data_IF_207035755375
#
_entry.id   IF_207035755375
#
_cell.length_a   1.000
_cell.length_b   1.000
_cell.length_c   1.000
_cell.angle_alpha   90.00
_cell.angle_beta   90.00
_cell.angle_gamma   90.00
#
_symmetry.space_group_name_H-M   'P 1'
#
loop_
_entity.id
_entity.type
_entity.pdbx_description
1 polymer ?
2 non-polymer ?
3 non-polymer ?
4 water ?
#
# COMPACT_ATOMS: atom_id res chain seq x y z
N UNK A 22 4.18 -25.51 -4.91
CA UNK A 22 4.98 -24.25 -5.07
C UNK A 22 6.39 -24.39 -4.47
N UNK A 23 7.40 -23.72 -5.07
CA UNK A 23 8.75 -23.77 -4.50
C UNK A 23 8.90 -22.85 -3.29
N UNK A 24 10.10 -22.83 -2.69
CA UNK A 24 10.41 -21.91 -1.59
C UNK A 24 10.19 -20.47 -2.08
N UNK A 25 9.78 -19.57 -1.16
CA UNK A 25 9.51 -18.16 -1.49
C UNK A 25 10.60 -17.50 -2.35
N UNK A 26 11.86 -17.58 -1.93
CA UNK A 26 12.96 -16.98 -2.70
C UNK A 26 13.11 -17.58 -4.10
N UNK A 27 12.94 -18.90 -4.20
CA UNK A 27 13.01 -19.54 -5.50
C UNK A 27 11.86 -19.11 -6.43
N UNK A 28 10.66 -18.94 -5.86
CA UNK A 28 9.52 -18.42 -6.62
C UNK A 28 9.74 -16.98 -7.07
N UNK A 29 10.29 -16.16 -6.18
CA UNK A 29 10.60 -14.77 -6.52
C UNK A 29 11.55 -14.70 -7.71
N UNK A 30 12.60 -15.52 -7.67
CA UNK A 30 13.53 -15.62 -8.80
C UNK A 30 12.84 -16.02 -10.09
N UNK A 31 11.99 -17.05 -10.01
CA UNK A 31 11.21 -17.50 -11.16
C UNK A 31 10.36 -16.36 -11.74
N UNK A 32 9.76 -15.57 -10.85
CA UNK A 32 8.93 -14.45 -11.29
C UNK A 32 9.76 -13.42 -12.08
N UNK A 33 10.97 -13.13 -11.62
CA UNK A 33 11.84 -12.20 -12.38
C UNK A 33 12.18 -12.79 -13.75
N UNK A 34 12.50 -14.08 -13.78
CA UNK A 34 12.80 -14.76 -15.04
C UNK A 34 11.64 -14.73 -16.04
N UNK A 35 10.42 -15.02 -15.56
CA UNK A 35 9.25 -15.07 -16.43
C UNK A 35 8.84 -13.66 -16.90
N UNK A 36 8.94 -12.70 -15.98
CA UNK A 36 8.47 -11.33 -16.26
C UNK A 36 9.49 -10.43 -16.96
N UNK A 37 10.76 -10.82 -16.89
CA UNK A 37 11.87 -9.95 -17.31
C UNK A 37 11.88 -8.62 -16.56
N UNK A 38 11.34 -8.63 -15.34
CA UNK A 38 11.25 -7.42 -14.50
C UNK A 38 11.92 -7.63 -13.16
N UNK A 39 12.07 -6.54 -12.42
CA UNK A 39 12.58 -6.57 -11.05
C UNK A 39 11.43 -6.74 -10.07
N UNK A 40 11.61 -7.67 -9.13
CA UNK A 40 10.70 -7.87 -8.02
C UNK A 40 11.42 -7.41 -6.75
N UNK A 41 10.69 -6.75 -5.84
CA UNK A 41 11.21 -6.37 -4.53
C UNK A 41 10.26 -6.94 -3.51
N UNK A 42 10.77 -7.57 -2.45
CA UNK A 42 9.90 -8.25 -1.49
C UNK A 42 10.45 -8.23 -0.07
N UNK A 43 9.57 -7.99 0.90
CA UNK A 43 9.85 -8.19 2.33
C UNK A 43 8.70 -8.96 2.94
N UNK A 44 9.04 -9.93 3.77
CA UNK A 44 8.09 -10.62 4.62
C UNK A 44 8.56 -10.36 6.05
N UNK A 45 7.68 -9.81 6.89
CA UNK A 45 8.07 -9.33 8.21
C UNK A 45 7.00 -9.67 9.25
N UNK A 46 7.42 -10.15 10.42
CA UNK A 46 6.47 -10.35 11.54
C UNK A 46 5.88 -8.99 11.93
N UNK A 47 4.55 -8.90 11.98
CA UNK A 47 3.93 -7.61 12.29
C UNK A 47 4.19 -7.18 13.73
N UNK A 48 4.09 -8.12 14.67
CA UNK A 48 4.25 -7.80 16.08
C UNK A 48 5.68 -7.36 16.41
N UNK A 49 6.68 -8.06 15.86
CA UNK A 49 8.06 -7.79 16.30
C UNK A 49 8.97 -7.07 15.31
N UNK A 50 8.62 -7.17 14.03
CA UNK A 50 9.48 -6.62 12.97
C UNK A 50 10.55 -7.59 12.48
N UNK A 51 10.52 -8.83 12.96
CA UNK A 51 11.49 -9.83 12.48
C UNK A 51 11.36 -9.97 10.96
N UNK A 52 12.48 -9.79 10.25
CA UNK A 52 12.48 -9.97 8.79
C UNK A 52 12.70 -11.44 8.46
N UNK A 53 11.77 -12.01 7.68
CA UNK A 53 11.86 -13.44 7.31
C UNK A 53 12.40 -13.70 5.92
N UNK A 54 11.87 -12.98 4.94
CA UNK A 54 12.33 -13.06 3.54
C UNK A 54 12.62 -11.63 3.10
N UNK A 55 13.72 -11.45 2.39
CA UNK A 55 14.09 -10.14 1.88
C UNK A 55 14.71 -10.36 0.51
N UNK A 56 14.18 -9.67 -0.50
CA UNK A 56 14.73 -9.74 -1.84
C UNK A 56 14.67 -8.36 -2.45
N UNK A 57 15.82 -7.85 -2.87
CA UNK A 57 15.95 -6.46 -3.36
C UNK A 57 15.30 -5.48 -2.38
N UNK A 58 15.49 -5.74 -1.10
CA UNK A 58 14.74 -5.05 -0.04
C UNK A 58 15.15 -3.59 0.09
N UNK A 59 16.34 -3.26 -0.40
CA UNK A 59 16.85 -1.90 -0.33
C UNK A 59 16.87 -1.19 -1.68
N UNK A 60 16.23 -1.79 -2.68
CA UNK A 60 16.11 -1.18 -4.00
C UNK A 60 14.80 -0.39 -4.11
N UNK A 61 14.83 0.64 -4.95
CA UNK A 61 13.66 1.52 -5.09
C UNK A 61 12.63 0.98 -6.06
N UNK A 62 11.35 1.11 -5.66
CA UNK A 62 10.21 0.76 -6.51
C UNK A 62 9.14 1.84 -6.39
N UNK A 63 8.42 2.12 -7.48
CA UNK A 63 7.30 3.06 -7.37
C UNK A 63 6.25 2.53 -6.38
N UNK A 64 5.78 3.40 -5.48
CA UNK A 64 4.73 3.04 -4.52
C UNK A 64 3.37 2.83 -5.18
N UNK A 65 3.09 3.63 -6.20
CA UNK A 65 1.76 3.64 -6.81
C UNK A 65 0.72 3.84 -5.68
N UNK A 66 -0.41 3.14 -5.76
CA UNK A 66 -1.51 3.37 -4.82
C UNK A 66 -1.18 2.98 -3.40
N UNK A 67 -0.11 2.21 -3.21
CA UNK A 67 0.24 1.76 -1.85
C UNK A 67 0.60 2.96 -0.95
N UNK A 68 0.94 4.12 -1.53
CA UNK A 68 1.27 5.30 -0.73
C UNK A 68 0.04 5.77 0.08
N UNK A 69 -1.15 5.36 -0.34
CA UNK A 69 -2.39 5.84 0.28
C UNK A 69 -2.52 5.38 1.73
N UNK A 70 -1.91 4.24 2.07
CA UNK A 70 -1.93 3.77 3.46
C UNK A 70 -1.10 4.73 4.34
N UNK A 71 0.07 5.13 3.83
CA UNK A 71 0.91 6.13 4.53
C UNK A 71 0.21 7.48 4.66
N UNK A 72 -0.40 7.93 3.56
CA UNK A 72 -1.21 9.15 3.53
C UNK A 72 -2.23 9.17 4.67
N UNK A 73 -3.04 8.12 4.77
CA UNK A 73 -4.06 8.10 5.80
C UNK A 73 -3.47 7.93 7.22
N UNK A 74 -2.28 7.34 7.31
CA UNK A 74 -1.52 7.36 8.57
C UNK A 74 -1.23 8.81 8.98
N UNK A 75 -0.83 9.63 8.02
CA UNK A 75 -0.53 11.04 8.29
C UNK A 75 -1.79 11.80 8.68
N UNK A 76 -2.89 11.50 8.00
CA UNK A 76 -4.19 12.08 8.38
C UNK A 76 -4.56 11.72 9.82
N UNK A 77 -4.42 10.43 10.18
CA UNK A 77 -4.73 9.99 11.53
C UNK A 77 -3.85 10.66 12.58
N UNK A 78 -2.59 10.91 12.22
CA UNK A 78 -1.69 11.61 13.15
C UNK A 78 -2.21 13.02 13.42
N UNK A 79 -2.71 13.69 12.39
CA UNK A 79 -3.34 15.00 12.57
C UNK A 79 -4.60 14.93 13.45
N UNK A 80 -5.42 13.89 13.23
CA UNK A 80 -6.60 13.66 14.06
C UNK A 80 -6.20 13.49 15.52
N UNK A 81 -5.17 12.67 15.76
CA UNK A 81 -4.70 12.41 17.13
C UNK A 81 -4.23 13.69 17.82
N UNK A 82 -3.63 14.57 17.04
CA UNK A 82 -3.08 15.83 17.54
C UNK A 82 -4.16 16.90 17.75
N UNK A 83 -5.38 16.63 17.30
CA UNK A 83 -6.47 17.61 17.41
C UNK A 83 -6.49 18.62 16.28
N UNK A 84 -5.72 18.34 15.23
CA UNK A 84 -5.60 19.23 14.08
C UNK A 84 -6.52 18.86 12.93
N UNK A 85 -7.15 17.69 13.05
CA UNK A 85 -8.05 17.18 12.02
C UNK A 85 -9.17 16.41 12.72
N UNK A 86 -10.30 16.23 12.04
CA UNK A 86 -11.34 15.34 12.52
C UNK A 86 -11.76 14.44 11.39
N UNK A 87 -11.95 13.15 11.68
CA UNK A 87 -12.47 12.25 10.64
C UNK A 87 -13.87 12.63 10.19
N UNK A 88 -14.59 13.34 11.06
CA UNK A 88 -15.93 13.81 10.77
C UNK A 88 -15.98 15.02 9.86
N UNK A 89 -14.88 15.73 9.73
CA UNK A 89 -14.93 17.04 9.08
C UNK A 89 -15.33 16.86 7.60
N UNK A 90 -16.37 17.57 7.17
CA UNK A 90 -16.84 17.48 5.78
C UNK A 90 -16.03 18.38 4.85
N UNK A 91 -15.47 17.79 3.79
CA UNK A 91 -14.74 18.54 2.77
C UNK A 91 -15.62 18.70 1.52
N UNK A 92 -15.82 19.93 1.07
CA UNK A 92 -16.52 20.17 -0.17
C UNK A 92 -15.56 20.52 -1.27
N UNK A 93 -15.80 19.99 -2.46
CA UNK A 93 -14.85 20.14 -3.55
C UNK A 93 -15.61 20.36 -4.86
N UNK A 94 -14.87 20.64 -5.93
CA UNK A 94 -15.49 20.99 -7.21
C UNK A 94 -15.12 19.96 -8.27
N UNK A 95 -15.92 19.92 -9.33
CA UNK A 95 -15.69 18.95 -10.39
C UNK A 95 -14.30 19.12 -11.02
N UNK A 96 -13.83 20.36 -11.08
CA UNK A 96 -12.51 20.68 -11.63
C UNK A 96 -11.37 20.10 -10.78
N UNK A 97 -11.68 19.72 -9.55
CA UNK A 97 -10.72 19.10 -8.62
C UNK A 97 -10.49 17.62 -8.90
N UNK A 98 -11.42 17.02 -9.66
CA UNK A 98 -11.37 15.59 -9.87
C UNK A 98 -10.29 15.21 -10.87
N UNK A 99 -9.58 14.13 -10.57
CA UNK A 99 -8.62 13.54 -11.50
C UNK A 99 -9.14 12.17 -11.91
N UNK A 100 -8.40 11.53 -12.82
CA UNK A 100 -8.75 10.23 -13.36
C UNK A 100 -9.04 9.19 -12.28
N UNK A 101 -10.23 8.63 -12.35
CA UNK A 101 -10.71 7.52 -11.51
C UNK A 101 -11.13 7.97 -10.11
N UNK A 102 -12.40 8.36 -10.02
CA UNK A 102 -13.01 8.92 -8.82
C UNK A 102 -14.37 8.26 -8.57
N UNK A 103 -14.38 6.94 -8.37
CA UNK A 103 -15.65 6.22 -8.35
C UNK A 103 -16.59 6.64 -7.22
N UNK A 104 -16.02 7.08 -6.10
CA UNK A 104 -16.80 7.53 -4.95
C UNK A 104 -16.92 9.04 -4.96
N UNK A 105 -15.78 9.72 -5.08
CA UNK A 105 -15.77 11.18 -4.98
C UNK A 105 -16.58 11.88 -6.08
N UNK A 106 -16.70 11.28 -7.26
CA UNK A 106 -17.52 11.91 -8.30
C UNK A 106 -19.02 11.97 -7.93
N UNK A 107 -19.43 11.14 -6.96
CA UNK A 107 -20.84 11.04 -6.58
C UNK A 107 -21.24 12.07 -5.53
N UNK A 108 -20.25 12.84 -5.05
CA UNK A 108 -20.49 13.73 -3.91
C UNK A 108 -20.10 15.19 -4.17
N UNK A 109 -20.32 15.62 -5.40
CA UNK A 109 -20.04 17.02 -5.75
C UNK A 109 -20.97 17.98 -5.01
N UNK A 110 -22.20 17.54 -4.75
CA UNK A 110 -23.18 18.38 -4.07
C UNK A 110 -23.00 18.38 -2.55
N UNK A 111 -22.69 17.21 -2.00
CA UNK A 111 -22.80 17.05 -0.54
C UNK A 111 -21.47 16.89 0.19
N UNK A 112 -20.39 16.66 -0.55
CA UNK A 112 -19.07 16.58 0.06
C UNK A 112 -18.86 15.20 0.69
N UNK A 113 -17.66 15.02 1.24
CA UNK A 113 -17.29 13.77 1.91
C UNK A 113 -16.53 14.13 3.17
N UNK A 114 -16.70 13.32 4.21
CA UNK A 114 -15.91 13.54 5.42
C UNK A 114 -14.47 13.08 5.16
N UNK A 115 -13.54 13.57 5.99
CA UNK A 115 -12.14 13.16 5.91
C UNK A 115 -12.03 11.64 6.02
N UNK A 116 -12.77 11.07 6.97
CA UNK A 116 -12.75 9.60 7.15
C UNK A 116 -13.30 8.90 5.92
N UNK A 117 -14.36 9.43 5.34
CA UNK A 117 -14.93 8.86 4.12
C UNK A 117 -13.91 8.93 2.98
N UNK A 118 -13.14 10.02 2.96
CA UNK A 118 -12.13 10.19 1.91
C UNK A 118 -11.03 9.13 2.04
N UNK A 119 -10.58 8.88 3.28
CA UNK A 119 -9.59 7.81 3.49
C UNK A 119 -10.17 6.44 3.12
N UNK A 120 -11.42 6.17 3.47
CA UNK A 120 -12.03 4.90 3.06
C UNK A 120 -12.08 4.77 1.53
N UNK A 121 -12.47 5.85 0.85
CA UNK A 121 -12.54 5.83 -0.61
C UNK A 121 -11.16 5.64 -1.23
N UNK A 122 -10.17 6.37 -0.71
CA UNK A 122 -8.79 6.20 -1.20
C UNK A 122 -8.28 4.78 -1.03
N UNK A 123 -8.42 4.22 0.18
CA UNK A 123 -7.82 2.91 0.46
C UNK A 123 -8.67 1.74 -0.07
N UNK A 124 -9.98 1.79 0.18
CA UNK A 124 -10.81 0.63 -0.16
C UNK A 124 -11.30 0.63 -1.62
N UNK A 125 -11.34 1.81 -2.23
CA UNK A 125 -11.82 1.93 -3.60
C UNK A 125 -10.77 2.48 -4.57
N UNK A 126 -9.58 2.81 -4.06
CA UNK A 126 -8.51 3.36 -4.90
C UNK A 126 -8.96 4.63 -5.64
N UNK A 127 -9.75 5.44 -4.95
CA UNK A 127 -10.27 6.73 -5.49
C UNK A 127 -9.17 7.77 -5.51
N UNK A 128 -8.82 8.24 -6.72
CA UNK A 128 -7.66 9.13 -6.88
C UNK A 128 -7.92 10.54 -6.44
N UNK A 129 -9.15 11.01 -6.67
CA UNK A 129 -9.48 12.36 -6.22
C UNK A 129 -9.55 12.40 -4.69
N UNK A 130 -10.11 11.37 -4.06
CA UNK A 130 -10.08 11.27 -2.60
C UNK A 130 -8.64 11.38 -2.07
N UNK A 131 -7.72 10.67 -2.72
CA UNK A 131 -6.32 10.69 -2.31
C UNK A 131 -5.72 12.08 -2.43
N UNK A 132 -6.00 12.76 -3.54
CA UNK A 132 -5.44 14.10 -3.73
C UNK A 132 -6.01 15.10 -2.75
N UNK A 133 -7.31 15.00 -2.46
CA UNK A 133 -7.92 15.89 -1.45
C UNK A 133 -7.25 15.69 -0.10
N UNK A 134 -7.01 14.43 0.28
CA UNK A 134 -6.32 14.13 1.53
C UNK A 134 -4.87 14.62 1.50
N UNK A 135 -4.21 14.47 0.35
CA UNK A 135 -2.81 14.88 0.21
C UNK A 135 -2.68 16.37 0.48
N UNK A 136 -3.65 17.15 0.01
CA UNK A 136 -3.64 18.58 0.24
C UNK A 136 -3.65 18.88 1.74
N UNK A 137 -4.44 18.13 2.51
CA UNK A 137 -4.60 18.40 3.94
C UNK A 137 -3.33 18.17 4.76
N UNK A 138 -2.41 17.36 4.24
CA UNK A 138 -1.19 17.06 4.98
C UNK A 138 0.01 17.84 4.45
N UNK A 139 -0.24 18.76 3.53
CA UNK A 139 0.83 19.60 2.98
C UNK A 139 1.41 19.12 1.67
N UNK A 140 0.64 18.30 0.93
CA UNK A 140 1.06 17.83 -0.37
C UNK A 140 2.15 16.78 -0.27
N UNK A 141 2.72 16.40 -1.42
CA UNK A 141 3.82 15.43 -1.43
C UNK A 141 4.95 15.83 -0.48
N UNK A 142 5.33 17.11 -0.45
CA UNK A 142 6.39 17.54 0.47
C UNK A 142 6.01 17.29 1.92
N UNK A 143 4.76 17.58 2.28
CA UNK A 143 4.25 17.35 3.63
C UNK A 143 4.26 15.88 4.03
N UNK A 144 3.82 15.02 3.11
CA UNK A 144 3.80 13.60 3.42
C UNK A 144 5.23 13.07 3.55
N UNK A 145 6.13 13.58 2.72
CA UNK A 145 7.54 13.21 2.84
C UNK A 145 8.13 13.65 4.20
N UNK A 146 7.81 14.86 4.64
CA UNK A 146 8.19 15.34 5.97
C UNK A 146 7.67 14.44 7.09
N UNK A 147 6.42 14.00 6.96
CA UNK A 147 5.81 13.08 7.93
C UNK A 147 6.62 11.79 7.98
N UNK A 148 6.98 11.27 6.81
CA UNK A 148 7.79 10.07 6.77
C UNK A 148 9.11 10.26 7.51
N UNK A 149 9.77 11.39 7.28
CA UNK A 149 11.01 11.69 7.98
C UNK A 149 10.79 11.75 9.49
N UNK A 150 9.64 12.30 9.90
CA UNK A 150 9.29 12.41 11.33
C UNK A 150 9.05 11.08 12.05
N UNK A 151 8.67 10.04 11.29
CA UNK A 151 8.51 8.71 11.88
C UNK A 151 9.74 7.84 11.63
N UNK A 152 10.80 8.46 11.10
CA UNK A 152 12.08 7.78 10.95
C UNK A 152 12.28 7.01 9.66
N UNK A 153 11.41 7.25 8.67
CA UNK A 153 11.64 6.68 7.35
C UNK A 153 12.40 7.70 6.54
N UNK A 154 13.67 7.40 6.25
CA UNK A 154 14.55 8.36 5.58
C UNK A 154 14.74 8.06 4.09
N UNK A 155 13.93 7.13 3.57
CA UNK A 155 14.08 6.65 2.21
C UNK A 155 12.85 6.93 1.32
N UNK A 156 11.68 6.57 1.79
CA UNK A 156 10.44 6.75 1.03
C UNK A 156 10.22 8.23 0.74
N UNK A 157 9.75 8.50 -0.46
CA UNK A 157 9.51 9.88 -0.86
C UNK A 157 8.29 9.97 -1.77
N UNK A 158 7.43 10.95 -1.51
CA UNK A 158 6.39 11.30 -2.46
C UNK A 158 6.70 12.67 -3.06
N UNK A 159 6.57 12.76 -4.38
CA UNK A 159 6.92 13.96 -5.13
C UNK A 159 5.79 14.52 -5.95
N UNK A 160 4.86 13.65 -6.34
CA UNK A 160 3.78 14.06 -7.24
C UNK A 160 2.41 13.65 -6.70
N UNK A 161 1.37 14.12 -7.40
CA UNK A 161 -0.02 13.87 -7.06
C UNK A 161 -0.57 12.75 -7.93
N UNK A 162 -1.80 12.31 -7.64
CA UNK A 162 -2.46 11.38 -8.55
C UNK A 162 -2.86 12.13 -9.82
N UNK A 163 -2.72 11.52 -11.00
CA UNK A 163 -2.20 10.16 -11.22
C UNK A 163 -0.76 10.13 -11.73
N UNK A 164 -0.09 11.29 -11.79
CA UNK A 164 1.29 11.35 -12.29
C UNK A 164 2.25 10.49 -11.48
N UNK A 165 1.93 10.24 -10.21
CA UNK A 165 2.82 9.50 -9.34
C UNK A 165 2.94 8.01 -9.73
N UNK A 166 2.09 7.56 -10.66
CA UNK A 166 2.14 6.18 -11.17
C UNK A 166 3.00 6.02 -12.42
N UNK A 167 3.68 7.09 -12.85
CA UNK A 167 4.38 7.10 -14.14
C UNK A 167 5.51 6.05 -14.26
N UNK A 168 6.17 5.78 -13.15
CA UNK A 168 7.19 4.71 -13.08
C UNK A 168 8.22 4.78 -14.22
N UNK A 169 8.80 5.95 -14.44
CA UNK A 169 9.88 6.10 -15.43
C UNK A 169 11.08 5.31 -14.97
N UNK A 170 11.79 4.65 -15.90
CA UNK A 170 12.96 3.88 -15.47
C UNK A 170 13.98 4.80 -14.78
N UNK A 171 14.48 4.38 -13.63
CA UNK A 171 15.51 5.14 -12.90
C UNK A 171 15.10 6.43 -12.22
N UNK A 172 13.80 6.74 -12.24
CA UNK A 172 13.26 7.95 -11.62
C UNK A 172 13.00 7.64 -10.14
N UNK A 173 13.63 8.41 -9.27
CA UNK A 173 13.51 8.23 -7.83
C UNK A 173 12.21 8.80 -7.27
N UNK A 174 11.47 9.56 -8.07
CA UNK A 174 10.25 10.19 -7.56
C UNK A 174 9.22 9.14 -7.13
N UNK A 175 8.54 9.40 -6.02
CA UNK A 175 7.36 8.61 -5.64
C UNK A 175 7.71 7.16 -5.40
N UNK A 176 8.87 6.93 -4.79
CA UNK A 176 9.37 5.58 -4.58
C UNK A 176 9.52 5.25 -3.10
N UNK A 177 9.54 3.95 -2.85
CA UNK A 177 9.92 3.41 -1.54
C UNK A 177 10.91 2.27 -1.79
N UNK A 178 11.32 1.60 -0.70
CA UNK A 178 11.98 0.29 -0.83
C UNK A 178 11.13 -0.71 -0.05
N UNK A 179 11.20 -2.00 -0.40
CA UNK A 179 10.39 -2.93 0.37
C UNK A 179 10.69 -2.88 1.89
N UNK A 180 11.95 -2.77 2.28
CA UNK A 180 12.29 -2.70 3.70
C UNK A 180 11.73 -1.44 4.35
N UNK A 181 11.78 -0.32 3.63
CA UNK A 181 11.27 0.95 4.17
C UNK A 181 9.76 0.92 4.33
N UNK A 182 9.07 0.43 3.29
CA UNK A 182 7.61 0.37 3.35
C UNK A 182 7.13 -0.55 4.46
N UNK A 183 7.75 -1.74 4.57
CA UNK A 183 7.38 -2.66 5.64
C UNK A 183 7.57 -2.06 7.03
N UNK A 184 8.74 -1.43 7.25
CA UNK A 184 9.01 -0.80 8.55
C UNK A 184 8.00 0.31 8.86
N UNK A 185 7.69 1.08 7.82
CA UNK A 185 6.79 2.22 7.97
C UNK A 185 5.37 1.75 8.27
N UNK A 186 4.91 0.71 7.56
CA UNK A 186 3.58 0.15 7.85
C UNK A 186 3.52 -0.38 9.27
N UNK A 187 4.57 -1.09 9.69
CA UNK A 187 4.60 -1.58 11.05
C UNK A 187 4.54 -0.44 12.06
N UNK A 188 5.30 0.63 11.82
CA UNK A 188 5.26 1.83 12.68
C UNK A 188 3.86 2.40 12.81
N UNK A 189 3.17 2.51 11.68
CA UNK A 189 1.83 3.12 11.71
C UNK A 189 0.81 2.23 12.40
N UNK A 190 0.92 0.91 12.18
CA UNK A 190 -0.08 -0.03 12.67
C UNK A 190 0.14 -0.44 14.13
N UNK A 191 1.38 -0.40 14.61
CA UNK A 191 1.69 -1.06 15.90
C UNK A 191 2.55 -0.29 16.90
N UNK A 192 3.23 0.78 16.46
CA UNK A 192 4.28 1.39 17.32
C UNK A 192 3.81 2.37 18.38
N UNK A 193 2.49 2.60 18.46
CA UNK A 193 1.88 3.55 19.38
C UNK A 193 2.25 5.01 19.06
N UNK A 194 2.75 5.24 17.85
CA UNK A 194 2.89 6.60 17.35
C UNK A 194 1.49 7.15 17.09
N UNK A 195 0.63 6.31 16.53
CA UNK A 195 -0.80 6.63 16.39
C UNK A 195 -1.56 6.14 17.62
N UNK A 196 -2.68 6.78 17.94
CA UNK A 196 -3.52 6.34 19.06
C UNK A 196 -4.05 4.95 18.79
N UNK A 197 -4.51 4.26 19.83
CA UNK A 197 -5.11 2.94 19.69
C UNK A 197 -6.24 2.97 18.67
N UNK A 198 -7.13 3.95 18.78
CA UNK A 198 -8.24 4.04 17.83
C UNK A 198 -7.75 4.23 16.41
N UNK A 199 -6.76 5.09 16.23
CA UNK A 199 -6.21 5.37 14.90
C UNK A 199 -5.53 4.14 14.28
N UNK A 200 -4.75 3.42 15.09
CA UNK A 200 -4.16 2.16 14.62
C UNK A 200 -5.24 1.20 14.16
N UNK A 201 -6.32 1.12 14.95
CA UNK A 201 -7.42 0.22 14.59
C UNK A 201 -8.14 0.67 13.30
N UNK A 202 -8.29 1.97 13.12
CA UNK A 202 -8.92 2.49 11.92
C UNK A 202 -8.11 2.21 10.65
N UNK A 203 -6.79 2.41 10.74
CA UNK A 203 -5.94 2.21 9.57
C UNK A 203 -5.97 0.73 9.12
N UNK A 204 -5.92 -0.16 10.11
CA UNK A 204 -6.05 -1.59 9.85
C UNK A 204 -7.41 -1.93 9.22
N UNK A 205 -8.50 -1.39 9.79
CA UNK A 205 -9.83 -1.70 9.25
C UNK A 205 -9.98 -1.22 7.80
N UNK A 206 -9.41 -0.05 7.47
CA UNK A 206 -9.46 0.39 6.08
C UNK A 206 -8.80 -0.63 5.15
N UNK A 207 -7.67 -1.21 5.59
CA UNK A 207 -7.00 -2.22 4.75
C UNK A 207 -7.78 -3.54 4.67
N UNK A 208 -8.41 -3.91 5.77
CA UNK A 208 -9.29 -5.07 5.79
C UNK A 208 -10.44 -4.89 4.79
N UNK A 209 -10.88 -3.65 4.63
CA UNK A 209 -12.10 -3.34 3.89
C UNK A 209 -11.93 -3.12 2.39
N UNK A 210 -10.76 -3.42 1.83
CA UNK A 210 -10.54 -3.33 0.38
C UNK A 210 -11.75 -3.89 -0.38
N UNK A 211 -12.34 -3.11 -1.27
CA UNK A 211 -13.55 -3.58 -1.98
C UNK A 211 -13.25 -4.32 -3.28
N UNK A 212 -11.99 -4.29 -3.72
CA UNK A 212 -11.65 -4.84 -5.01
C UNK A 212 -10.80 -6.11 -4.89
N UNK A 213 -9.53 -5.98 -4.52
CA UNK A 213 -8.65 -7.15 -4.48
C UNK A 213 -8.94 -8.06 -3.29
N UNK A 214 -9.14 -7.48 -2.11
CA UNK A 214 -9.38 -8.25 -0.90
C UNK A 214 -10.37 -9.39 -1.05
N UNK A 215 -11.62 -9.09 -1.45
CA UNK A 215 -12.62 -10.16 -1.62
C UNK A 215 -12.21 -11.27 -2.60
N UNK A 216 -11.58 -10.90 -3.72
CA UNK A 216 -11.11 -11.92 -4.67
C UNK A 216 -10.00 -12.76 -4.05
N UNK A 217 -9.06 -12.11 -3.38
CA UNK A 217 -7.98 -12.83 -2.69
C UNK A 217 -8.57 -13.85 -1.69
N UNK A 218 -9.55 -13.43 -0.90
CA UNK A 218 -10.19 -14.36 0.04
C UNK A 218 -10.74 -15.59 -0.65
N UNK A 219 -11.37 -15.38 -1.80
CA UNK A 219 -11.98 -16.50 -2.52
C UNK A 219 -10.98 -17.57 -2.91
N UNK A 220 -9.71 -17.20 -3.06
CA UNK A 220 -8.67 -18.15 -3.48
C UNK A 220 -7.65 -18.48 -2.36
N UNK A 221 -7.84 -17.89 -1.18
CA UNK A 221 -7.00 -18.25 -0.03
C UNK A 221 -7.55 -19.50 0.63
N UNK A 222 -6.67 -20.37 1.16
CA UNK A 222 -7.20 -21.48 1.93
C UNK A 222 -7.95 -20.98 3.17
N UNK A 223 -8.89 -21.78 3.66
CA UNK A 223 -9.59 -21.42 4.89
C UNK A 223 -8.60 -21.12 6.00
N UNK A 224 -8.90 -20.08 6.78
CA UNK A 224 -8.09 -19.76 7.94
C UNK A 224 -7.07 -18.65 7.74
N UNK A 225 -6.91 -18.22 6.50
CA UNK A 225 -5.93 -17.17 6.20
C UNK A 225 -6.55 -15.78 6.21
N UNK A 226 -5.98 -14.93 7.07
CA UNK A 226 -6.33 -13.51 7.18
C UNK A 226 -5.74 -12.72 6.02
N UNK A 227 -6.50 -11.79 5.46
CA UNK A 227 -5.92 -10.84 4.49
C UNK A 227 -6.42 -9.39 4.72
N UNK A 228 -5.49 -8.45 4.67
CA UNK A 228 -5.81 -7.01 4.57
C UNK A 228 -4.78 -6.46 3.59
N UNK A 229 -5.12 -5.43 2.80
CA UNK A 229 -4.20 -5.09 1.72
C UNK A 229 -4.47 -3.71 1.12
N UNK A 230 -3.46 -3.16 0.44
CA UNK A 230 -3.66 -2.12 -0.56
C UNK A 230 -2.83 -2.52 -1.77
N UNK A 231 -3.46 -2.57 -2.95
CA UNK A 231 -2.77 -2.87 -4.19
C UNK A 231 -2.40 -1.58 -4.91
N UNK A 232 -1.57 -1.68 -5.94
CA UNK A 232 -1.29 -0.53 -6.78
C UNK A 232 -0.77 -0.99 -8.13
N UNK A 233 -0.90 -0.14 -9.14
CA UNK A 233 -0.39 -0.41 -10.46
C UNK A 233 0.19 0.85 -11.07
N UNK A 234 0.99 0.69 -12.11
CA UNK A 234 1.61 1.83 -12.76
C UNK A 234 2.07 1.50 -14.16
N UNK A 235 2.82 2.41 -14.74
CA UNK A 235 3.31 2.21 -16.10
C UNK A 235 4.50 1.24 -16.14
N UNK A 236 4.85 0.79 -17.34
CA UNK A 236 6.01 -0.05 -17.55
C UNK A 236 5.97 -1.31 -16.69
N UNK A 237 4.76 -1.83 -16.48
CA UNK A 237 4.56 -3.08 -15.74
C UNK A 237 4.54 -2.93 -14.22
N UNK A 238 4.69 -1.71 -13.73
CA UNK A 238 4.69 -1.53 -12.26
C UNK A 238 3.42 -2.11 -11.62
N UNK A 239 3.59 -2.79 -10.50
CA UNK A 239 2.48 -3.43 -9.83
C UNK A 239 2.94 -3.76 -8.43
N UNK A 240 2.05 -3.70 -7.46
CA UNK A 240 2.47 -3.97 -6.10
C UNK A 240 1.32 -4.21 -5.16
N UNK A 241 1.68 -4.72 -3.98
CA UNK A 241 0.73 -4.91 -2.91
C UNK A 241 1.45 -4.79 -1.58
N UNK A 242 0.79 -4.11 -0.64
CA UNK A 242 1.18 -4.14 0.76
C UNK A 242 0.06 -4.90 1.47
N UNK A 243 0.43 -5.93 2.22
CA UNK A 243 -0.59 -6.82 2.80
C UNK A 243 -0.27 -7.23 4.22
N UNK A 244 -1.32 -7.54 4.98
CA UNK A 244 -1.20 -8.30 6.22
C UNK A 244 -1.77 -9.69 5.97
N UNK A 245 -1.03 -10.71 6.39
CA UNK A 245 -1.39 -12.10 6.05
C UNK A 245 -1.02 -13.00 7.19
N UNK A 246 -1.84 -14.02 7.44
CA UNK A 246 -1.44 -15.05 8.37
C UNK A 246 -2.48 -16.13 8.53
N UNK A 247 -2.05 -17.33 8.98
CA UNK A 247 -2.99 -18.39 9.27
C UNK A 247 -3.69 -18.16 10.61
N UNK A 248 -4.59 -19.06 10.95
CA UNK A 248 -5.31 -18.99 12.22
C UNK A 248 -6.04 -17.65 12.36
N UNK A 249 -6.43 -17.09 11.21
CA UNK A 249 -7.19 -15.84 11.14
C UNK A 249 -6.56 -14.67 11.86
N UNK A 250 -5.23 -14.63 11.82
CA UNK A 250 -4.43 -13.58 12.47
C UNK A 250 -3.58 -12.82 11.45
N UNK A 251 -3.44 -11.50 11.67
CA UNK A 251 -2.55 -10.67 10.85
C UNK A 251 -1.12 -10.87 11.36
N UNK A 252 -0.53 -11.99 10.98
CA UNK A 252 0.75 -12.37 11.56
C UNK A 252 1.92 -11.63 10.90
N UNK A 253 1.85 -11.45 9.59
CA UNK A 253 2.98 -10.88 8.86
C UNK A 253 2.59 -9.77 7.90
N UNK A 254 3.50 -8.83 7.74
CA UNK A 254 3.45 -7.83 6.68
C UNK A 254 4.16 -8.43 5.48
N UNK A 255 3.53 -8.36 4.31
CA UNK A 255 4.15 -8.79 3.07
C UNK A 255 4.06 -7.61 2.12
N UNK A 256 5.22 -7.17 1.63
CA UNK A 256 5.31 -6.09 0.68
C UNK A 256 5.93 -6.67 -0.58
N UNK A 257 5.24 -6.57 -1.71
CA UNK A 257 5.78 -7.04 -2.99
C UNK A 257 5.59 -5.98 -4.04
N UNK A 258 6.69 -5.57 -4.66
CA UNK A 258 6.64 -4.60 -5.77
C UNK A 258 7.25 -5.23 -7.02
N UNK A 259 6.71 -4.88 -8.18
CA UNK A 259 7.25 -5.28 -9.48
C UNK A 259 7.49 -4.02 -10.30
N UNK A 260 8.54 -4.00 -11.12
CA UNK A 260 8.77 -2.87 -12.02
C UNK A 260 9.52 -3.32 -13.28
N UNK A 261 9.37 -2.52 -14.34
CA UNK A 261 10.11 -2.71 -15.59
C UNK A 261 9.94 -4.10 -16.19
N UNK A 262 8.69 -4.49 -16.33
CA UNK A 262 8.33 -5.68 -17.06
C UNK A 262 7.31 -5.32 -18.15
N UNK A 263 7.43 -5.93 -19.35
CA UNK A 263 6.45 -5.68 -20.39
C UNK A 263 5.21 -6.58 -20.29
N UNK A 264 5.12 -7.38 -19.23
CA UNK A 264 4.08 -8.41 -19.15
C UNK A 264 2.66 -7.88 -18.98
N UNK A 265 1.71 -8.68 -19.43
CA UNK A 265 0.30 -8.38 -19.22
C UNK A 265 0.00 -8.21 -17.74
N UNK A 266 -1.02 -7.41 -17.43
CA UNK A 266 -1.50 -7.33 -16.06
C UNK A 266 -1.85 -8.70 -15.48
N UNK A 267 -2.53 -9.54 -16.27
CA UNK A 267 -2.87 -10.88 -15.79
C UNK A 267 -1.64 -11.67 -15.30
N UNK A 268 -0.55 -11.61 -16.06
CA UNK A 268 0.66 -12.35 -15.68
C UNK A 268 1.38 -11.73 -14.46
N UNK A 269 1.36 -10.41 -14.39
CA UNK A 269 1.90 -9.76 -13.20
C UNK A 269 1.08 -10.16 -11.96
N UNK A 270 -0.23 -10.17 -12.08
CA UNK A 270 -1.08 -10.66 -10.98
C UNK A 270 -0.79 -12.11 -10.61
N UNK A 271 -0.67 -12.96 -11.63
CA UNK A 271 -0.36 -14.38 -11.43
C UNK A 271 0.96 -14.57 -10.71
N UNK A 272 1.96 -13.79 -11.06
CA UNK A 272 3.27 -13.96 -10.44
C UNK A 272 3.27 -13.54 -8.98
N UNK A 273 2.59 -12.42 -8.68
CA UNK A 273 2.46 -12.00 -7.29
C UNK A 273 1.68 -13.03 -6.48
N UNK A 274 0.60 -13.56 -7.07
CA UNK A 274 -0.17 -14.62 -6.42
C UNK A 274 0.71 -15.84 -6.17
N UNK A 275 1.59 -16.15 -7.12
CA UNK A 275 2.52 -17.27 -6.98
C UNK A 275 3.50 -17.09 -5.83
N UNK A 276 3.99 -15.88 -5.63
CA UNK A 276 4.82 -15.59 -4.47
C UNK A 276 4.03 -15.80 -3.18
N UNK A 277 2.78 -15.35 -3.17
CA UNK A 277 1.85 -15.63 -2.06
C UNK A 277 1.67 -17.12 -1.79
N UNK A 278 1.48 -17.90 -2.84
CA UNK A 278 1.28 -19.35 -2.71
C UNK A 278 2.52 -19.99 -2.10
N UNK A 279 3.70 -19.52 -2.51
CA UNK A 279 4.96 -20.04 -1.96
C UNK A 279 5.04 -19.76 -0.46
N UNK A 280 4.64 -18.56 -0.06
CA UNK A 280 4.65 -18.18 1.36
C UNK A 280 3.71 -19.08 2.15
N UNK A 281 2.52 -19.33 1.58
CA UNK A 281 1.47 -20.10 2.27
C UNK A 281 1.90 -21.56 2.46
N UNK A 282 2.51 -22.13 1.43
CA UNK A 282 2.98 -23.53 1.49
C UNK A 282 4.20 -23.74 2.36
N UNK A 283 4.94 -22.67 2.63
CA UNK A 283 6.20 -22.73 3.38
C UNK A 283 6.22 -21.64 4.45
N UNK A 284 5.20 -21.65 5.30
CA UNK A 284 4.96 -20.54 6.21
C UNK A 284 5.87 -20.57 7.43
N UNK A 285 6.16 -21.77 7.90
CA UNK A 285 6.94 -21.92 9.11
C UNK A 285 8.42 -21.78 8.78
N UNK A 286 8.98 -20.61 9.08
CA UNK A 286 10.39 -20.31 8.90
C UNK A 286 10.87 -19.39 10.02
#
# INVERSE_FOLDING_TARGET
MRYIRLCIISLLATLPLAVHASPQPLEQIKLSESQLSGRVGMIEMDLASGRTLTAWRADERFPMMSTFKVVLCGAVLARVDAGDEQLERKIHYRQQDLVDYSPVSEKHLADGMTVGELCAAAITMSDNSAANLLLATVGGPAGLTAFLRQIGDNVTRLDRWETELNEALPGDARDTTTPASMAATLRKLLTSQRLSARSQRQLLQWMVDDRVAGPLIRSVLPAGWFIADKTGAGERGARGIVALLGPNNKAERIVVIYLRDTPASMAERNQQIAGIGAALIEHWQR
#
